data_IF_462320494980
#
_entry.id   IF_462320494980
#
_cell.length_a   1.000
_cell.length_b   1.000
_cell.length_c   1.000
_cell.angle_alpha   90.00
_cell.angle_beta   90.00
_cell.angle_gamma   90.00
#
_symmetry.space_group_name_H-M   'P 1'
#
loop_
_entity.id
_entity.type
_entity.pdbx_description
1 polymer ?
#
# COMPACT_ATOMS: atom_id res chain seq x y z
N UNK A 1 44.27 -39.03 -26.75
CA UNK A 1 44.19 -38.89 -25.36
C UNK A 1 43.72 -37.46 -25.21
N UNK A 2 42.40 -37.32 -24.81
CA UNK A 2 42.04 -35.68 -24.82
C UNK A 2 42.57 -35.66 -23.46
N UNK A 3 43.24 -34.21 -23.38
CA UNK A 3 43.24 -33.09 -22.22
C UNK A 3 43.04 -31.82 -22.37
N UNK A 4 42.51 -31.68 -20.98
CA UNK A 4 41.88 -29.62 -21.00
C UNK A 4 40.88 -29.63 -21.10
N UNK A 5 40.03 -29.31 -19.80
CA UNK A 5 39.57 -28.25 -19.31
C UNK A 5 38.49 -27.66 -19.99
N UNK A 6 37.25 -27.52 -19.42
CA UNK A 6 36.75 -26.22 -19.01
C UNK A 6 35.52 -26.28 -17.40
N UNK A 7 35.84 -26.22 -16.06
CA UNK A 7 35.13 -26.24 -14.97
C UNK A 7 34.31 -25.17 -15.33
N UNK A 8 32.94 -25.32 -15.70
CA UNK A 8 31.98 -24.31 -15.70
C UNK A 8 31.30 -24.34 -14.13
N UNK A 9 32.02 -23.34 -13.64
CA UNK A 9 31.19 -23.19 -11.78
C UNK A 9 30.00 -22.03 -12.77
N UNK A 10 28.86 -22.55 -12.63
CA UNK A 10 27.68 -22.48 -12.62
C UNK A 10 27.00 -22.10 -11.42
N UNK A 11 27.85 -20.47 -10.75
CA UNK A 11 27.34 -19.88 -9.53
C UNK A 11 25.91 -19.13 -10.25
N UNK A 12 24.74 -19.81 -9.83
CA UNK A 12 23.44 -19.27 -10.23
C UNK A 12 23.10 -18.85 -9.20
N UNK A 13 23.33 -17.86 -9.14
CA UNK A 13 22.64 -16.72 -7.72
C UNK A 13 21.46 -16.78 -7.78
N UNK A 14 21.05 -17.64 -6.47
CA UNK A 14 19.63 -17.77 -5.87
C UNK A 14 19.33 -16.29 -5.15
N UNK A 15 19.14 -15.25 -5.86
CA UNK A 15 18.04 -14.41 -5.48
C UNK A 15 17.13 -13.49 -6.14
N UNK A 16 16.26 -14.37 -6.40
CA UNK A 16 15.42 -14.39 -7.57
C UNK A 16 13.88 -15.22 -6.81
N UNK A 17 13.94 -15.05 -5.39
CA UNK A 17 12.68 -15.92 -4.58
C UNK A 17 12.01 -14.98 -3.64
N UNK A 18 12.27 -13.40 -3.36
CA UNK A 18 11.57 -12.58 -2.55
C UNK A 18 10.68 -11.87 -3.33
N UNK A 19 10.44 -12.29 -4.96
CA UNK A 19 9.76 -10.55 -5.06
C UNK A 19 8.02 -10.96 -5.57
N UNK A 20 7.91 -12.69 -5.15
CA UNK A 20 6.52 -12.88 -5.91
C UNK A 20 4.98 -12.46 -4.55
N UNK A 21 5.50 -12.40 -3.25
CA UNK A 21 4.59 -11.90 -2.01
C UNK A 21 4.05 -11.17 -2.32
N UNK A 22 5.16 -9.92 -2.34
CA UNK A 22 4.85 -8.70 -1.82
C UNK A 22 3.68 -7.91 -2.51
N UNK A 23 3.46 -8.12 -3.81
CA UNK A 23 2.88 -7.36 -4.94
C UNK A 23 1.30 -7.79 -4.72
N UNK A 24 0.79 -9.08 -3.90
CA UNK A 24 -0.28 -9.70 -3.90
C UNK A 24 -0.57 -9.11 -2.73
N UNK A 25 -0.41 -8.72 -1.58
CA UNK A 25 -0.52 -7.66 -0.19
C UNK A 25 -0.64 -6.25 -0.32
N UNK A 26 0.21 -5.75 -1.74
CA UNK A 26 -0.03 -4.76 -2.27
C UNK A 26 -1.18 -4.30 -2.63
N UNK A 27 -1.77 -4.83 -3.68
CA UNK A 27 -2.83 -4.95 -4.24
C UNK A 27 -3.81 -5.11 -3.63
N UNK A 28 -4.16 -5.46 -2.48
CA UNK A 28 -5.17 -6.18 -1.41
C UNK A 28 -4.93 -4.83 -0.71
N UNK A 29 -4.57 -4.28 -0.04
CA UNK A 29 -4.20 -3.17 0.61
C UNK A 29 -4.86 -1.57 0.20
N UNK A 30 -4.29 -1.96 -1.52
CA UNK A 30 -4.58 -0.76 -2.13
C UNK A 30 -5.83 -0.76 -2.43
N UNK A 31 -6.41 -2.16 -2.74
CA UNK A 31 -8.08 -1.97 -2.83
C UNK A 31 -9.30 -1.67 -1.50
N UNK A 32 -8.53 -1.88 -0.45
CA UNK A 32 -8.85 -1.92 0.39
C UNK A 32 -9.11 -0.12 0.88
N UNK A 33 -7.73 0.34 0.74
CA UNK A 33 -8.08 1.49 0.92
C UNK A 33 -8.84 2.59 0.03
N UNK A 34 -8.45 2.13 -1.31
CA UNK A 34 -9.41 2.58 -1.92
C UNK A 34 -10.82 3.15 -1.62
N UNK A 35 -11.82 1.71 -0.84
CA UNK A 35 -13.17 1.63 -0.64
C UNK A 35 -13.38 1.92 0.47
N UNK A 36 -12.15 2.46 1.01
CA UNK A 36 -12.09 3.51 2.58
C UNK A 36 -12.74 4.82 2.56
N UNK A 37 -11.87 5.08 1.18
CA UNK A 37 -11.36 6.53 1.01
C UNK A 37 -13.10 6.69 0.09
N UNK A 38 -13.44 5.78 -0.58
CA UNK A 38 -15.41 6.22 -1.22
C UNK A 38 -15.89 6.38 -0.21
N UNK A 39 -15.78 5.61 1.08
CA UNK A 39 -17.10 5.80 1.86
C UNK A 39 -16.63 6.78 2.62
N UNK A 40 -15.37 7.86 2.89
CA UNK A 40 -15.33 8.54 3.60
C UNK A 40 -15.36 10.13 2.70
N UNK A 41 -15.36 9.78 1.69
CA UNK A 41 -15.74 10.97 0.90
C UNK A 41 -17.29 11.00 0.76
N UNK A 42 -18.00 10.22 0.72
CA UNK A 42 -19.54 9.91 0.69
C UNK A 42 -20.08 10.77 2.30
N UNK A 43 -19.04 10.81 3.33
CA UNK A 43 -19.19 11.43 4.75
C UNK A 43 -19.30 13.02 4.57
N UNK A 44 -18.23 13.51 3.39
CA UNK A 44 -18.06 14.73 3.32
C UNK A 44 -16.87 15.05 4.09
N UNK A 45 -16.25 13.81 4.79
CA UNK A 45 -14.94 14.72 5.88
C UNK A 45 -13.77 13.85 5.48
N UNK A 46 -13.76 13.37 4.35
CA UNK A 46 -12.26 12.90 3.75
C UNK A 46 -11.36 13.92 3.74
N UNK A 47 -9.85 13.44 4.76
CA UNK A 47 -8.58 14.38 5.23
C UNK A 47 -8.11 14.70 3.65
N UNK A 48 -7.85 15.73 3.89
CA UNK A 48 -6.43 16.71 2.20
C UNK A 48 -5.52 15.89 1.91
N UNK A 49 -4.84 14.85 2.55
CA UNK A 49 -3.62 14.22 2.39
C UNK A 49 -3.95 12.75 2.35
N UNK A 50 -5.10 12.38 2.61
CA UNK A 50 -5.47 11.43 2.28
C UNK A 50 -4.96 10.33 0.90
N UNK A 51 -5.40 11.05 -0.22
CA UNK A 51 -4.82 10.97 -1.20
C UNK A 51 -3.78 11.44 -1.89
N UNK A 52 -3.13 11.45 -1.05
CA UNK A 52 -1.34 12.30 -1.52
C UNK A 52 -0.61 10.84 -1.22
N UNK A 53 -1.20 10.42 -0.22
CA UNK A 53 -0.51 9.44 0.74
C UNK A 53 -0.68 7.72 -0.52
N UNK A 54 -1.93 7.82 -0.98
CA UNK A 54 -2.05 6.91 -2.18
C UNK A 54 -1.25 7.13 -3.16
N UNK A 55 -1.18 8.32 -3.84
CA UNK A 55 0.07 8.60 -4.80
C UNK A 55 1.19 8.79 -4.70
N UNK A 56 1.65 8.62 -3.52
CA UNK A 56 2.99 8.37 -3.00
C UNK A 56 3.23 6.88 -2.59
N UNK A 57 2.11 6.10 -2.07
CA UNK A 57 2.37 4.65 -2.59
C UNK A 57 2.91 4.42 -3.69
N UNK A 58 1.68 4.83 -5.17
CA UNK A 58 2.39 4.35 -6.27
C UNK A 58 3.39 4.53 -6.68
N UNK A 59 3.93 5.72 -6.56
CA UNK A 59 5.08 6.37 -7.07
C UNK A 59 6.33 5.36 -6.14
N UNK A 60 6.23 5.47 -4.88
CA UNK A 60 7.37 3.82 -4.42
C UNK A 60 6.86 2.32 -4.65
N UNK A 61 5.94 2.49 -5.24
CA UNK A 61 5.76 0.98 -5.84
C UNK A 61 6.51 1.26 -7.04
N UNK A 62 6.39 2.29 -7.91
CA UNK A 62 6.97 2.27 -9.46
C UNK A 62 8.51 2.32 -8.99
N UNK A 63 8.96 3.23 -8.25
CA UNK A 63 10.26 2.96 -7.82
C UNK A 63 10.83 1.71 -6.77
N UNK A 64 10.02 0.71 -6.79
CA UNK A 64 10.41 -0.60 -6.01
C UNK A 64 10.79 -0.45 -4.73
N UNK A 65 10.51 0.46 -4.03
CA UNK A 65 10.31 0.85 -2.40
C UNK A 65 8.98 0.21 -2.08
N UNK A 66 8.84 -1.05 -1.80
CA UNK A 66 7.50 -1.84 -1.28
C UNK A 66 7.12 -1.19 0.61
N UNK A 67 8.27 -0.82 0.92
CA UNK A 67 8.47 -0.56 2.49
C UNK A 67 7.56 0.65 2.53
N UNK A 68 8.07 1.76 1.84
CA UNK A 68 7.72 3.14 1.72
C UNK A 68 6.10 3.24 0.92
N UNK A 69 5.67 2.27 0.11
CA UNK A 69 4.89 1.75 -0.40
C UNK A 69 3.59 1.51 0.02
N UNK A 70 3.89 0.45 1.51
CA UNK A 70 2.93 -0.08 2.10
C UNK A 70 2.49 0.70 3.45
N UNK A 71 3.92 1.57 3.65
CA UNK A 71 3.67 2.45 4.74
C UNK A 71 2.30 3.72 4.11
N UNK A 72 2.63 4.24 3.38
CA UNK A 72 1.80 5.26 2.77
C UNK A 72 0.45 4.62 2.40
N UNK A 73 0.44 3.48 2.14
CA UNK A 73 -1.01 3.39 1.80
C UNK A 73 -1.70 2.93 3.57
N UNK A 74 -1.14 2.16 4.57
CA UNK A 74 -1.57 1.88 5.64
C UNK A 74 -2.13 3.60 6.65
N UNK A 75 -1.16 4.63 6.35
CA UNK A 75 -1.13 6.15 6.66
C UNK A 75 -2.65 6.72 5.82
N UNK A 76 -2.88 6.58 4.59
CA UNK A 76 -4.11 6.39 3.86
C UNK A 76 -5.49 5.66 4.84
N UNK A 77 -4.96 4.46 4.77
CA UNK A 77 -6.02 3.70 5.52
C UNK A 77 -6.65 4.34 6.51
N UNK A 78 -5.43 4.49 7.56
CA UNK A 78 -6.01 5.18 8.91
C UNK A 78 -6.70 6.44 8.79
N UNK A 79 -6.61 7.43 8.22
CA UNK A 79 -7.10 8.62 7.24
C UNK A 79 -8.31 8.33 6.97
N UNK A 80 -8.43 7.33 6.00
CA UNK A 80 -9.85 7.05 5.55
C UNK A 80 -11.05 6.75 6.80
N UNK A 81 -10.24 6.01 7.71
CA UNK A 81 -11.32 5.14 9.00
C UNK A 81 -11.00 6.64 9.92
N UNK A 82 -10.57 7.33 10.32
CA UNK A 82 -10.78 8.30 11.27
C UNK A 82 -12.02 9.71 10.68
N UNK A 83 -11.72 9.76 9.12
CA UNK A 83 -12.76 10.99 8.68
C UNK A 83 -14.13 9.88 8.95
N UNK A 84 -14.22 9.00 8.50
CA UNK A 84 -15.82 8.02 8.96
C UNK A 84 -16.02 8.44 10.10
N UNK A 85 -14.89 8.02 11.47
CA UNK A 85 -15.52 7.95 12.76
C UNK A 85 -15.84 9.50 13.09
N UNK A 86 -14.91 10.25 12.53
CA UNK A 86 -15.28 11.62 12.90
C UNK A 86 -16.55 12.22 11.93
N UNK A 87 -16.90 11.41 11.16
CA UNK A 87 -17.81 12.03 10.40
C UNK A 87 -19.30 11.38 11.12
N UNK A 88 -19.40 10.35 11.89
CA UNK A 88 -20.43 9.77 12.71
C UNK A 88 -20.42 10.34 13.73
N UNK A 89 -19.22 10.68 14.50
CA UNK A 89 -19.14 11.74 15.88
C UNK A 89 -19.82 12.86 15.75
N UNK A 90 -19.97 13.51 14.85
CA UNK A 90 -20.10 15.09 14.21
C UNK A 90 -22.05 14.63 14.23
N UNK A 91 -22.31 13.39 13.74
CA UNK A 91 -23.63 13.28 12.88
C UNK A 91 -24.31 13.53 14.73
N UNK A 92 -23.77 12.24 15.83
CA UNK A 92 -24.26 12.20 16.76
C UNK A 92 -24.00 13.65 17.71
N UNK A 93 -23.20 14.39 17.74
CA UNK A 93 -23.04 15.35 18.25
C UNK A 93 -23.58 16.41 18.00
N UNK A 94 -24.63 16.48 16.87
CA UNK A 94 -25.68 17.14 16.39
C UNK A 94 -27.23 16.89 17.03
N UNK A 95 -27.07 15.94 17.79
CA UNK A 95 -28.48 15.76 18.74
C UNK A 95 -28.78 16.55 19.79
N UNK A 96 -29.51 17.47 19.75
CA UNK A 96 -29.82 18.62 20.72
C UNK A 96 -30.65 18.26 21.99
N UNK A 97 -30.26 18.68 23.40
CA UNK A 97 -31.53 18.70 24.21
C UNK A 97 -32.97 19.05 23.62
#
# INVERSE_FOLDING_TARGET
>A
MKKMLFAAVISLSLTACASWWGDSEYDKLSAQVTSEIELAKKTGFLWTNTEKFVASAEKAKKDGDMDKAMKDLNKALFEAKQAQVQAKEQANARAPF
#
